data_IF_926790470937
#
_entry.id   IF_926790470937
#
_cell.length_a   1.000
_cell.length_b   1.000
_cell.length_c   1.000
_cell.angle_alpha   90.00
_cell.angle_beta   90.00
_cell.angle_gamma   90.00
#
_symmetry.space_group_name_H-M   'P 1'
#
loop_
_entity.id
_entity.type
_entity.pdbx_description
1 polymer ?
#
# COMPACT_ATOMS: atom_id res chain seq x y z
N UNK A 1 4.75 -17.33 15.48
CA UNK A 1 4.20 -15.68 15.71
C UNK A 1 5.63 -14.91 16.24
N UNK A 2 6.78 -15.69 16.54
CA UNK A 2 7.94 -14.46 16.89
C UNK A 2 8.55 -13.94 15.68
N UNK A 3 9.10 -14.57 14.87
CA UNK A 3 9.29 -14.08 13.55
C UNK A 3 8.67 -12.93 13.14
N UNK A 4 7.28 -12.70 13.34
CA UNK A 4 6.84 -11.63 12.51
C UNK A 4 6.85 -10.12 13.60
N UNK A 5 7.59 -10.38 14.81
CA UNK A 5 7.96 -9.61 15.67
C UNK A 5 9.51 -9.15 15.68
N UNK A 6 9.90 -9.94 15.21
CA UNK A 6 11.54 -9.55 14.98
C UNK A 6 11.86 -8.46 13.65
N UNK A 7 11.09 -9.29 12.49
CA UNK A 7 10.88 -8.12 11.51
C UNK A 7 10.39 -6.84 11.67
N UNK A 8 9.97 -6.71 12.20
CA UNK A 8 9.14 -5.45 13.01
C UNK A 8 10.34 -4.40 13.33
N UNK A 9 11.38 -5.04 13.68
CA UNK A 9 12.56 -4.00 14.30
C UNK A 9 13.54 -3.48 12.95
N UNK A 10 13.49 -3.87 11.74
CA UNK A 10 14.10 -3.66 11.46
C UNK A 10 13.67 -2.19 10.40
N UNK A 11 13.82 -1.41 10.93
CA UNK A 11 14.19 0.37 10.57
C UNK A 11 14.54 0.76 9.86
N UNK A 12 16.11 0.23 9.37
CA UNK A 12 17.31 0.76 8.49
C UNK A 12 17.54 -0.12 7.91
N UNK A 13 18.31 0.10 6.65
CA UNK A 13 18.88 -0.40 5.52
C UNK A 13 19.85 0.24 5.28
N UNK A 14 21.07 -0.40 5.05
CA UNK A 14 22.34 -0.01 4.90
C UNK A 14 22.18 -0.42 3.46
N UNK A 15 22.30 0.43 2.76
CA UNK A 15 22.74 0.43 0.85
C UNK A 15 23.77 1.18 0.27
N UNK A 16 25.11 0.41 -0.09
CA UNK A 16 25.70 1.26 -0.27
C UNK A 16 26.42 2.31 0.47
N UNK A 17 26.82 2.03 1.64
CA UNK A 17 26.98 2.60 2.69
C UNK A 17 25.50 3.89 3.68
N UNK A 18 24.66 4.01 2.65
CA UNK A 18 24.03 4.94 3.53
C UNK A 18 23.04 4.73 4.14
N UNK A 19 22.53 5.21 4.93
CA UNK A 19 21.29 4.32 5.91
C UNK A 19 20.33 4.80 5.58
N UNK A 20 19.28 3.99 4.87
CA UNK A 20 17.83 4.11 4.86
C UNK A 20 16.96 4.01 5.98
N UNK A 21 15.62 4.81 6.05
CA UNK A 21 14.76 4.60 7.19
C UNK A 21 13.85 3.48 6.39
N UNK A 22 13.56 3.03 6.55
CA UNK A 22 12.61 1.93 5.98
C UNK A 22 11.69 1.22 7.22
N UNK A 23 10.29 1.19 6.82
CA UNK A 23 9.16 -0.01 7.42
C UNK A 23 9.08 -0.91 6.92
N UNK A 24 9.22 -1.93 7.68
CA UNK A 24 8.83 -3.28 7.09
C UNK A 24 7.68 -3.51 7.77
N UNK A 25 6.73 -3.62 6.60
CA UNK A 25 5.04 -4.42 6.93
C UNK A 25 5.52 -5.57 6.82
N UNK A 26 4.50 -6.60 7.51
CA UNK A 26 4.68 -7.92 8.21
C UNK A 26 3.09 -8.16 7.44
N UNK A 27 2.95 -8.55 6.07
CA UNK A 27 2.15 -9.16 5.32
C UNK A 27 1.48 -10.13 6.40
N UNK A 28 0.28 -10.08 6.42
CA UNK A 28 -0.71 -11.12 6.96
C UNK A 28 -0.71 -12.46 6.48
N UNK A 29 -1.13 -13.71 6.69
CA UNK A 29 -0.02 -14.64 7.16
C UNK A 29 -0.23 -15.51 5.26
N UNK A 30 -1.52 -14.70 4.36
CA UNK A 30 -2.17 -15.05 3.19
C UNK A 30 -1.53 -14.28 2.35
N UNK A 31 -0.60 -12.91 2.21
CA UNK A 31 0.28 -12.62 1.65
C UNK A 31 -1.04 -11.04 1.14
N UNK A 32 -1.88 -10.86 2.26
CA UNK A 32 -2.89 -9.91 1.44
C UNK A 32 -2.22 -8.21 2.06
N UNK A 33 -2.22 -7.39 1.73
CA UNK A 33 -1.57 -5.82 2.28
C UNK A 33 -2.92 -5.02 1.61
N UNK A 34 -3.13 -4.37 2.38
CA UNK A 34 -4.09 -3.19 2.66
C UNK A 34 -3.79 -2.23 2.66
N UNK A 35 -2.92 -1.18 1.27
CA UNK A 35 -2.70 0.13 1.02
C UNK A 35 -4.10 1.48 1.64
N UNK A 36 -3.10 2.46 1.79
CA UNK A 36 -4.35 3.34 1.73
C UNK A 36 -3.72 5.03 0.94
N UNK A 37 -4.54 5.10 -0.25
CA UNK A 37 -3.81 6.21 -1.15
C UNK A 37 -4.41 7.75 -0.84
N UNK A 38 -3.86 8.94 -1.19
CA UNK A 38 -4.44 9.78 -1.23
C UNK A 38 -4.36 10.81 -2.07
N UNK A 39 -4.77 11.40 -2.44
CA UNK A 39 -4.83 12.67 -3.66
C UNK A 39 -5.52 11.83 -4.95
N UNK A 40 -6.38 11.12 -4.82
CA UNK A 40 -7.06 10.70 -6.01
C UNK A 40 -8.22 11.69 -6.34
N UNK A 41 -8.78 12.16 -7.60
CA UNK A 41 -9.68 13.45 -7.80
C UNK A 41 -10.91 12.20 -7.01
N UNK A 42 -12.00 13.53 -6.35
CA UNK A 42 -13.14 13.05 -5.68
C UNK A 42 -14.08 13.05 -7.03
N UNK A 43 -14.52 11.75 -6.09
CA UNK A 43 -15.86 11.72 -6.89
C UNK A 43 -15.59 10.38 -8.37
N UNK A 44 -14.03 10.05 -8.33
CA UNK A 44 -13.53 8.95 -9.05
C UNK A 44 -15.01 7.83 -8.53
N UNK A 45 -15.43 7.28 -9.91
CA UNK A 45 -15.99 5.92 -9.49
C UNK A 45 -14.81 5.05 -9.69
N UNK A 46 -15.89 3.47 -8.96
CA UNK A 46 -14.71 2.34 -8.87
C UNK A 46 -14.65 2.31 -9.86
N UNK A 47 -15.01 1.94 -11.03
CA UNK A 47 -14.47 1.46 -12.02
C UNK A 47 -13.33 2.30 -13.01
N UNK A 48 -13.54 3.90 -12.90
CA UNK A 48 -12.63 4.32 -13.31
C UNK A 48 -11.03 3.91 -12.57
N UNK A 49 -11.31 4.04 -11.10
CA UNK A 49 -10.22 3.43 -10.52
C UNK A 49 -9.48 2.20 -11.05
N UNK A 50 -10.11 1.58 -10.91
CA UNK A 50 -9.60 -0.07 -11.51
C UNK A 50 -8.84 0.33 -13.15
N UNK A 51 -9.73 0.70 -13.72
CA UNK A 51 -9.15 1.27 -15.54
C UNK A 51 -8.14 1.72 -15.38
N UNK A 52 -7.70 2.82 -14.82
CA UNK A 52 -6.60 3.52 -14.34
C UNK A 52 -5.62 2.80 -13.42
N UNK A 53 -5.43 2.29 -12.57
CA UNK A 53 -4.51 1.94 -11.50
C UNK A 53 -3.69 0.60 -11.79
N UNK A 54 -2.71 1.18 -11.92
CA UNK A 54 -1.36 -0.29 -12.09
C UNK A 54 -0.38 0.11 -10.82
N UNK A 55 0.23 -0.76 -10.74
CA UNK A 55 1.41 -1.00 -9.58
C UNK A 55 2.26 -1.95 -10.29
N UNK A 56 3.53 -0.71 -10.62
CA UNK A 56 5.31 -1.50 -10.90
C UNK A 56 5.72 -2.63 -9.60
N UNK A 57 5.46 -2.49 -8.91
CA UNK A 57 6.10 -3.42 -8.26
C UNK A 57 6.01 -4.72 -8.32
N UNK A 58 7.13 -5.39 -8.58
CA UNK A 58 7.42 -7.17 -9.10
C UNK A 58 7.05 -7.59 -7.78
N UNK A 59 5.91 -8.98 -8.25
CA UNK A 59 5.54 -9.75 -7.28
C UNK A 59 4.29 -8.82 -6.51
N UNK A 60 3.92 -7.88 -6.80
CA UNK A 60 2.51 -7.49 -5.91
C UNK A 60 1.41 -7.47 -7.47
N UNK A 61 0.30 -7.92 -6.75
CA UNK A 61 -0.53 -7.57 -7.83
C UNK A 61 -1.87 -7.22 -6.76
N UNK A 62 -2.89 -6.30 -7.91
CA UNK A 62 -3.83 -5.60 -7.38
C UNK A 62 -5.06 -6.60 -7.26
N UNK A 63 -5.63 -6.69 -5.94
CA UNK A 63 -6.71 -7.59 -5.62
C UNK A 63 -8.27 -6.74 -5.76
N UNK A 64 -7.89 -5.67 -5.13
CA UNK A 64 -9.78 -4.87 -5.04
C UNK A 64 -8.53 -3.17 -4.88
N UNK A 65 -9.81 -2.38 -5.10
CA UNK A 65 -9.40 -1.16 -5.26
C UNK A 65 -11.04 -0.34 -5.09
N UNK A 66 -10.93 -0.03 -3.38
CA UNK A 66 -12.48 1.06 -3.43
C UNK A 66 -12.43 2.18 -2.86
N UNK A 67 -13.01 3.58 -3.59
CA UNK A 67 -13.04 4.84 -2.98
C UNK A 67 -13.28 4.47 -1.25
N UNK A 68 -13.26 5.36 -0.66
CA UNK A 68 -13.14 5.84 0.80
C UNK A 68 -14.40 6.74 0.60
N UNK A 69 -15.45 6.97 0.49
CA UNK A 69 -17.07 7.44 0.18
C UNK A 69 -16.67 8.38 -0.82
N UNK A 70 -16.99 9.88 -0.35
CA UNK A 70 -16.51 10.82 -1.71
C UNK A 70 -15.23 11.53 -1.23
N UNK A 71 -14.22 10.66 -0.78
CA UNK A 71 -12.97 11.48 -0.61
C UNK A 71 -12.02 11.40 -1.63
N UNK A 72 -11.51 11.95 -1.33
CA UNK A 72 -9.74 11.85 -2.56
C UNK A 72 -8.92 10.82 -1.90
N UNK A 73 -9.26 10.00 -1.25
CA UNK A 73 -8.79 9.06 -0.99
C UNK A 73 -9.33 6.90 -1.37
N UNK A 74 -8.46 6.46 -1.57
CA UNK A 74 -8.64 5.10 -2.00
C UNK A 74 -7.76 4.15 -0.69
N UNK A 75 -8.47 2.85 -0.52
CA UNK A 75 -7.92 1.71 0.07
C UNK A 75 -7.96 0.79 -1.50
N UNK A 76 -6.66 0.17 -1.50
CA UNK A 76 -6.21 -0.72 -2.40
C UNK A 76 -5.55 -1.71 -1.75
N UNK A 77 -6.14 -3.11 -2.45
CA UNK A 77 -5.46 -4.66 -1.29
C UNK A 77 -4.72 -4.95 -2.41
N UNK A 78 -3.43 -5.61 -1.91
CA UNK A 78 -2.10 -5.90 -2.78
C UNK A 78 -2.57 -7.45 -2.56
N UNK A 79 -2.14 -8.03 -3.25
CA UNK A 79 -1.05 -9.58 -3.11
C UNK A 79 0.40 -9.55 -3.35
N UNK A 80 0.89 -10.37 -2.30
CA UNK A 80 2.16 -10.27 -2.27
C UNK A 80 2.88 -9.89 -0.98
N UNK A 81 4.57 -10.00 -0.70
CA UNK A 81 5.03 -9.72 0.49
C UNK A 81 5.79 -8.78 0.58
N UNK A 82 5.24 -7.36 0.14
CA UNK A 82 5.89 -6.57 -0.04
C UNK A 82 4.60 -5.43 -0.27
N UNK A 83 4.20 -4.41 0.11
CA UNK A 83 3.35 -3.31 0.25
C UNK A 83 4.53 -1.93 -1.19
N UNK A 84 3.83 -1.78 -2.30
CA UNK A 84 4.38 -0.93 -2.89
C UNK A 84 4.44 0.57 -2.26
N UNK A 85 5.37 0.76 -2.48
CA UNK A 85 5.47 2.30 -2.23
C UNK A 85 4.75 3.76 -2.85
N UNK A 86 4.64 3.34 -3.83
CA UNK A 86 3.90 4.37 -4.78
C UNK A 86 3.11 3.51 -6.02
N UNK A 87 1.81 3.38 -6.62
CA UNK A 87 0.89 3.02 -7.11
C UNK A 87 0.53 4.62 -8.23
N UNK A 88 0.24 4.08 -9.57
CA UNK A 88 -0.03 5.12 -10.57
C UNK A 88 -1.27 4.49 -10.89
N UNK A 89 -1.71 5.75 -10.82
CA UNK A 89 -3.43 6.41 -10.56
C UNK A 89 -3.81 7.44 -11.37
N UNK A 90 -4.53 7.23 -12.55
CA UNK A 90 -5.49 8.32 -13.34
C UNK A 90 -3.94 9.38 -13.44
N UNK A 91 -2.66 9.20 -14.24
CA UNK A 91 -1.62 10.14 -14.80
C UNK A 91 -0.50 10.30 -13.65
N UNK A 92 -0.97 10.47 -12.41
CA UNK A 92 -0.13 10.82 -11.26
C UNK A 92 0.50 9.08 -10.48
N UNK A 93 1.74 9.55 -10.05
CA UNK A 93 2.31 8.33 -9.12
C UNK A 93 1.95 9.09 -7.41
N UNK A 94 0.98 8.22 -7.06
CA UNK A 94 0.55 8.72 -5.52
C UNK A 94 1.53 7.34 -4.86
N UNK A 95 1.76 8.26 -3.32
CA UNK A 95 2.17 7.42 -2.08
C UNK A 95 1.25 6.68 -2.08
N UNK A 96 1.44 5.46 -1.36
CA UNK A 96 0.67 4.38 -0.92
C UNK A 96 1.30 4.45 0.42
N UNK A 97 0.32 4.15 1.38
CA UNK A 97 0.41 4.09 3.08
C UNK A 97 0.08 2.63 3.39
N UNK A 98 0.48 1.79 4.37
CA UNK A 98 0.00 1.24 4.87
C UNK A 98 -1.68 1.35 5.63
N UNK A 99 -2.11 0.98 5.15
CA UNK A 99 -3.79 1.37 5.66
C UNK A 99 -3.46 0.30 6.93
N UNK A 100 -3.76 0.91 8.47
CA UNK A 100 -4.42 0.24 9.33
C UNK A 100 -5.90 0.82 9.74
N UNK A 101 -6.45 -0.19 10.29
CA UNK A 101 -7.73 -0.13 10.74
C UNK A 101 -7.81 0.77 12.36
N UNK A 102 -7.78 1.70 12.35
CA UNK A 102 -8.25 2.49 13.47
C UNK A 102 -9.34 1.69 14.23
N UNK A 103 -9.22 0.67 15.12
CA UNK A 103 -10.55 0.18 15.94
C UNK A 103 -11.10 1.46 16.62
N UNK A 104 -12.00 1.71 16.13
CA UNK A 104 -13.29 2.72 16.70
C UNK A 104 -13.81 1.43 18.05
N UNK A 105 -13.56 1.74 19.00
CA UNK A 105 -13.96 0.70 20.71
C UNK A 105 -15.34 1.86 20.23
#
# INVERSE_FOLDING_TARGET
>A
MEVASMLRVISQLKIRGQVHAFNAYVADLEGVLPGIVHGIPARTSQDELKDNLHVRTQGVNIETATMLGSSKTAIITFTGNVLPRSVYIMGADLICYPYKPTVQE
#
